data_IF_869294626492
#
_entry.id   IF_869294626492
#
_cell.length_a   1.000
_cell.length_b   1.000
_cell.length_c   1.000
_cell.angle_alpha   90.00
_cell.angle_beta   90.00
_cell.angle_gamma   90.00
#
_symmetry.space_group_name_H-M   'P 1'
#
loop_
_entity.id
_entity.type
_entity.pdbx_description
1 polymer ?
#
# COMPACT_ATOMS: atom_id res chain seq x y z
N UNK A 1 -11.26 18.29 -28.47
CA UNK A 1 -10.83 18.10 -27.17
C UNK A 1 -10.09 16.91 -26.93
N UNK A 2 -9.08 17.55 -26.76
CA UNK A 2 -8.03 16.52 -26.01
C UNK A 2 -8.65 16.13 -25.11
N UNK A 3 -8.44 14.44 -24.53
CA UNK A 3 -8.85 14.01 -23.23
C UNK A 3 -7.42 13.47 -22.61
N UNK A 4 -7.30 15.16 -22.03
CA UNK A 4 -5.98 14.59 -20.93
C UNK A 4 -6.29 13.96 -19.92
N UNK A 5 -7.52 13.15 -19.54
CA UNK A 5 -7.23 12.45 -18.69
C UNK A 5 -6.81 10.66 -19.50
N UNK A 6 -7.28 10.44 -20.43
CA UNK A 6 -6.96 9.49 -21.54
C UNK A 6 -4.80 9.47 -21.28
N UNK A 7 -4.44 10.84 -21.67
CA UNK A 7 -3.01 10.83 -21.92
C UNK A 7 -2.57 10.53 -20.49
N UNK A 8 -2.94 11.16 -19.24
CA UNK A 8 -2.22 11.05 -18.43
C UNK A 8 -2.31 9.07 -17.39
N UNK A 9 -3.44 9.00 -18.12
CA UNK A 9 -3.62 7.79 -17.60
C UNK A 9 -2.09 6.23 -18.34
N UNK A 10 -2.37 6.60 -19.87
CA UNK A 10 -1.29 5.86 -20.79
C UNK A 10 0.09 6.25 -19.99
N UNK A 11 0.49 7.74 -20.01
CA UNK A 11 1.52 8.40 -19.17
C UNK A 11 1.67 7.38 -17.64
N UNK A 12 0.81 7.30 -17.23
CA UNK A 12 0.87 6.38 -16.09
C UNK A 12 1.73 4.90 -16.12
N UNK A 13 1.62 4.71 -17.61
CA UNK A 13 2.27 3.04 -17.41
C UNK A 13 3.75 2.96 -17.73
N UNK A 14 4.47 4.74 -17.65
CA UNK A 14 5.69 4.43 -17.63
C UNK A 14 6.50 4.08 -16.91
N UNK A 15 6.15 4.09 -15.24
CA UNK A 15 6.43 3.29 -13.95
C UNK A 15 6.99 1.66 -13.99
N UNK A 16 5.20 0.53 -14.38
CA UNK A 16 5.83 -0.46 -14.99
C UNK A 16 6.07 -1.03 -15.72
N UNK A 17 5.98 -0.02 -17.22
CA UNK A 17 7.24 -0.73 -17.62
C UNK A 17 8.35 -0.21 -17.99
N UNK A 18 8.86 0.63 -16.96
CA UNK A 18 10.14 0.49 -16.25
C UNK A 18 10.67 -0.70 -15.98
N UNK A 19 9.86 -0.90 -14.55
CA UNK A 19 9.77 -1.92 -13.95
C UNK A 19 9.88 -3.62 -14.47
N UNK A 20 9.18 -3.92 -15.36
CA UNK A 20 9.33 -4.95 -16.41
C UNK A 20 10.30 -5.21 -17.38
N UNK A 21 10.95 -3.71 -17.95
CA UNK A 21 12.34 -3.44 -18.50
C UNK A 21 13.37 -4.06 -17.46
N UNK A 22 13.22 -3.58 -16.28
CA UNK A 22 14.39 -3.59 -15.45
C UNK A 22 14.62 -5.51 -15.04
N UNK A 23 13.09 -5.78 -14.62
CA UNK A 23 12.74 -6.68 -14.43
C UNK A 23 13.43 -8.26 -15.44
N UNK A 24 13.00 -8.40 -16.84
CA UNK A 24 13.68 -9.16 -17.66
C UNK A 24 14.80 -8.75 -18.52
N UNK A 25 15.97 -7.87 -17.91
CA UNK A 25 16.89 -7.22 -18.63
C UNK A 25 18.13 -7.89 -17.08
N UNK A 26 16.83 -8.76 -16.23
CA UNK A 26 18.19 -9.50 -15.35
C UNK A 26 18.05 -8.83 -13.88
N UNK A 27 17.52 -7.18 -14.20
CA UNK A 27 18.22 -5.85 -13.22
C UNK A 27 17.17 -6.21 -12.20
N UNK A 28 16.95 -7.84 -11.26
CA UNK A 28 15.12 -7.88 -10.91
C UNK A 28 15.34 -7.32 -9.59
N UNK A 29 16.48 -7.55 -8.82
CA UNK A 29 16.45 -6.77 -7.27
C UNK A 29 16.35 -5.26 -7.32
N UNK A 30 16.14 -4.59 -8.38
CA UNK A 30 16.37 -3.08 -8.57
C UNK A 30 14.97 -2.73 -8.73
N UNK A 31 14.67 -4.18 -9.99
CA UNK A 31 12.85 -4.18 -10.12
C UNK A 31 11.82 -3.98 -9.26
N UNK A 32 12.06 -4.88 -8.43
CA UNK A 32 11.44 -5.25 -7.08
C UNK A 32 11.24 -4.22 -5.63
N UNK A 33 12.97 -3.58 -5.69
CA UNK A 33 12.76 -2.28 -4.85
C UNK A 33 12.10 -1.06 -5.76
N UNK A 34 12.05 -1.18 -6.97
CA UNK A 34 11.15 0.18 -7.81
C UNK A 34 9.83 -0.42 -7.12
N UNK A 35 9.06 -1.48 -7.31
CA UNK A 35 7.87 -2.24 -6.85
C UNK A 35 7.74 -1.64 -5.41
N UNK A 36 8.48 -2.03 -4.51
CA UNK A 36 8.11 -1.96 -3.18
C UNK A 36 8.32 0.04 -2.79
N UNK A 37 8.88 0.22 -3.46
CA UNK A 37 9.05 2.55 -3.18
C UNK A 37 7.54 2.18 -3.98
N UNK A 38 6.87 1.95 -4.83
CA UNK A 38 5.55 2.63 -5.16
C UNK A 38 4.23 2.03 -4.20
N UNK A 39 4.61 0.71 -3.95
CA UNK A 39 3.76 0.16 -3.03
C UNK A 39 3.41 0.76 -1.83
N UNK A 40 4.71 1.35 -1.29
CA UNK A 40 4.81 1.73 0.34
C UNK A 40 4.15 3.35 -0.47
N UNK A 41 4.55 4.02 -1.65
CA UNK A 41 4.18 5.69 -2.29
C UNK A 41 2.67 5.59 -1.92
N UNK A 42 2.11 4.09 -2.06
CA UNK A 42 0.75 4.07 -2.40
C UNK A 42 -0.02 3.93 -1.33
N UNK A 43 0.53 3.33 -0.33
CA UNK A 43 -0.50 3.10 0.71
C UNK A 43 0.03 4.47 1.32
N UNK A 44 0.80 5.33 1.86
CA UNK A 44 0.73 6.83 2.10
C UNK A 44 -0.04 7.71 1.91
N UNK A 45 -0.20 7.40 0.31
CA UNK A 45 -1.11 7.92 -0.59
C UNK A 45 -2.65 8.05 0.03
N UNK A 46 -2.90 6.57 -0.13
CA UNK A 46 -4.35 6.70 0.38
C UNK A 46 -4.68 6.88 1.48
N UNK A 47 -3.52 6.89 2.37
CA UNK A 47 -4.30 6.76 3.94
C UNK A 47 -4.14 8.61 3.89
N UNK A 48 -3.32 9.23 3.50
CA UNK A 48 -3.45 10.45 3.48
C UNK A 48 -5.17 11.02 2.95
N UNK A 49 -4.97 10.36 1.77
CA UNK A 49 -6.23 11.06 1.08
C UNK A 49 -7.99 10.71 1.58
N UNK A 50 -7.96 9.70 2.50
CA UNK A 50 -8.95 9.59 3.29
C UNK A 50 -8.95 9.56 4.10
N UNK A 51 -7.71 10.01 4.87
CA UNK A 51 -7.39 11.09 5.90
C UNK A 51 -8.16 12.53 6.15
N UNK A 52 -7.86 12.76 4.95
CA UNK A 52 -7.59 14.65 4.39
C UNK A 52 -8.83 15.32 3.73
N UNK A 53 -9.84 13.92 3.21
CA UNK A 53 -10.73 13.74 2.08
C UNK A 53 -11.18 15.41 1.56
N UNK A 54 -9.74 15.85 0.97
CA UNK A 54 -10.17 17.15 0.39
C UNK A 54 -10.42 17.07 -1.37
N UNK A 55 -12.03 17.65 -1.38
CA UNK A 55 -12.67 17.53 -2.69
C UNK A 55 -11.91 17.85 -3.43
N UNK A 56 -12.68 17.09 -4.97
CA UNK A 56 -11.91 17.22 -6.30
C UNK A 56 -12.75 18.92 -6.76
N UNK A 57 -11.87 19.36 -7.48
CA UNK A 57 -11.96 20.63 -8.21
C UNK A 57 -13.43 20.72 -9.20
N UNK A 58 -14.40 19.78 -9.54
CA UNK A 58 -15.00 19.24 -10.76
C UNK A 58 -15.68 18.00 -10.28
N UNK A 59 -17.51 17.84 -10.96
CA UNK A 59 -17.90 16.32 -11.11
C UNK A 59 -17.23 15.33 -11.94
N UNK A 60 -15.56 15.27 -11.44
CA UNK A 60 -14.81 14.52 -11.39
C UNK A 60 -15.67 13.06 -11.47
N UNK A 61 -16.34 12.07 -12.14
CA UNK A 61 -17.29 10.80 -11.97
C UNK A 61 -15.75 9.72 -12.19
N UNK A 62 -14.83 9.87 -10.82
CA UNK A 62 -13.71 8.62 -10.77
C UNK A 62 -13.87 8.10 -9.55
N UNK A 63 -12.84 6.99 -9.57
CA UNK A 63 -13.04 6.22 -8.81
C UNK A 63 -12.40 6.36 -7.62
N UNK A 64 -11.42 7.76 -7.35
CA UNK A 64 -11.42 7.74 -5.73
C UNK A 64 -11.39 9.35 -5.44
N UNK A 65 -12.49 9.47 -4.64
CA UNK A 65 -13.56 10.88 -4.59
C UNK A 65 -12.22 12.24 -3.59
N UNK A 66 -10.95 12.03 -3.29
CA UNK A 66 -10.07 12.85 -2.94
C UNK A 66 -9.58 13.27 -3.91
N UNK A 67 -8.89 14.93 -3.87
CA UNK A 67 -8.18 15.54 -4.63
C UNK A 67 -6.51 15.14 -4.07
N UNK A 68 -6.40 15.48 -2.77
CA UNK A 68 -5.01 15.49 -2.08
C UNK A 68 -4.51 14.39 -1.67
N UNK A 69 -3.16 14.00 -1.64
CA UNK A 69 -2.76 15.01 -2.59
C UNK A 69 -2.36 13.62 -3.51
N UNK A 70 -1.82 14.80 -5.33
CA UNK A 70 -2.20 13.96 -6.78
C UNK A 70 -1.36 12.54 -6.49
N UNK A 71 -1.91 11.73 -6.67
CA UNK A 71 -1.47 10.26 -6.37
C UNK A 71 -0.43 10.15 -8.24
N UNK A 72 -1.08 10.74 -9.14
CA UNK A 72 -0.45 10.66 -10.61
C UNK A 72 0.79 11.55 -10.60
N UNK A 73 0.77 12.43 -9.98
CA UNK A 73 1.93 13.29 -9.72
C UNK A 73 3.29 12.64 -8.88
N UNK A 74 2.57 12.37 -7.66
CA UNK A 74 3.42 11.84 -6.79
C UNK A 74 4.44 10.65 -6.87
N UNK A 75 3.44 9.86 -8.14
CA UNK A 75 3.94 8.67 -8.91
C UNK A 75 5.13 8.98 -9.76
N UNK A 76 4.53 9.93 -10.40
CA UNK A 76 5.73 10.45 -11.32
C UNK A 76 6.76 11.17 -10.75
N UNK A 77 6.87 11.72 -10.10
CA UNK A 77 8.33 11.94 -9.33
C UNK A 77 8.83 11.36 -8.53
N UNK A 78 8.22 10.22 -8.30
CA UNK A 78 9.08 8.91 -7.41
C UNK A 78 10.03 8.59 -8.67
N UNK A 79 9.75 8.26 -9.82
CA UNK A 79 10.62 8.12 -10.43
C UNK A 79 11.79 8.76 -10.74
N UNK A 80 11.52 10.25 -10.85
CA UNK A 80 12.39 11.08 -11.07
C UNK A 80 13.64 11.05 -9.89
N UNK A 81 12.86 10.93 -8.41
CA UNK A 81 13.75 10.82 -7.36
C UNK A 81 14.66 9.15 -7.25
N UNK A 82 14.06 8.59 -8.08
CA UNK A 82 14.63 7.08 -8.11
C UNK A 82 15.63 6.91 -9.32
N UNK A 83 15.36 7.42 -10.27
CA UNK A 83 16.41 7.93 -11.40
C UNK A 83 16.49 9.31 -12.09
N UNK A 84 17.44 10.30 -11.34
CA UNK A 84 17.08 11.41 -11.56
C UNK A 84 18.14 11.91 -12.75
N UNK A 85 17.10 12.24 -13.81
CA UNK A 85 17.41 13.00 -15.16
C UNK A 85 16.56 13.93 -15.85
N UNK A 86 16.73 14.38 -16.68
CA UNK A 86 16.12 15.60 -17.53
C UNK A 86 14.74 14.86 -17.75
N UNK A 87 14.71 13.76 -18.38
CA UNK A 87 13.14 12.79 -18.69
C UNK A 87 12.42 12.93 -18.40
N UNK A 88 13.30 12.43 -16.55
CA UNK A 88 12.10 11.92 -15.40
C UNK A 88 11.82 12.87 -14.76
N UNK A 89 12.51 14.42 -15.04
CA UNK A 89 12.09 15.45 -14.58
C UNK A 89 11.10 16.24 -14.70
N UNK A 90 11.15 16.19 -16.76
CA UNK A 90 10.13 16.62 -17.66
C UNK A 90 8.96 16.01 -17.52
N UNK A 91 8.48 14.61 -17.32
CA UNK A 91 8.08 13.60 -17.11
C UNK A 91 7.41 13.56 -16.07
N UNK A 92 7.55 14.37 -14.98
CA UNK A 92 6.89 14.31 -13.54
C UNK A 92 6.49 15.47 -13.65
N UNK A 93 6.50 16.68 -14.37
CA UNK A 93 6.46 18.15 -14.51
C UNK A 93 4.96 18.14 -15.59
N UNK A 94 5.37 17.02 -16.44
CA UNK A 94 3.89 17.02 -17.71
C UNK A 94 2.82 16.43 -16.86
N UNK A 95 2.94 15.21 -16.02
CA UNK A 95 1.81 14.80 -15.32
C UNK A 95 1.50 15.31 -14.46
N UNK A 96 2.21 16.35 -13.78
CA UNK A 96 1.47 17.66 -12.99
C UNK A 96 0.52 18.63 -13.41
N UNK A 97 1.09 19.15 -14.83
CA UNK A 97 0.35 19.93 -15.74
C UNK A 97 -0.75 19.51 -16.54
N UNK A 98 -1.07 17.96 -16.63
CA UNK A 98 -1.97 17.16 -17.42
C UNK A 98 -2.99 17.24 -16.00
N UNK A 99 -2.53 17.19 -15.00
CA UNK A 99 -3.66 16.88 -14.07
C UNK A 99 -4.39 17.89 -13.59
N UNK A 100 -4.05 19.30 -13.85
CA UNK A 100 -4.38 20.48 -13.58
C UNK A 100 -5.50 20.81 -14.65
N UNK A 101 -4.86 20.69 -16.39
CA UNK A 101 -5.55 20.92 -17.39
C UNK A 101 -6.78 20.08 -17.38
N UNK A 102 -7.07 18.94 -17.00
CA UNK A 102 -7.67 17.75 -16.90
C UNK A 102 -8.72 18.04 -16.18
N UNK A 103 -8.57 19.11 -15.23
CA UNK A 103 -10.57 20.22 -13.90
C UNK A 103 -10.15 19.03 -12.71
N UNK A 104 -9.38 17.71 -12.69
CA UNK A 104 -9.19 17.14 -11.58
C UNK A 104 -8.20 17.03 -10.59
N UNK A 105 -7.37 18.11 -10.70
CA UNK A 105 -6.52 18.15 -8.98
C UNK A 105 -6.16 20.17 -9.50
N UNK A 106 -6.23 20.49 -8.17
CA UNK A 106 -5.45 21.87 -8.20
C UNK A 106 -3.75 21.60 -7.94
N UNK A 107 -3.28 23.14 -8.53
CA UNK A 107 -2.04 23.05 -7.98
C UNK A 107 -1.48 22.30 -6.65
N UNK A 108 -1.89 22.63 -5.66
CA UNK A 108 -1.72 22.90 -4.46
C UNK A 108 -1.45 20.70 -4.11
N UNK A 109 -2.53 19.78 -4.75
CA UNK A 109 -2.96 18.85 -4.81
C UNK A 109 -1.22 18.02 -5.35
N UNK A 110 -0.82 19.06 -6.66
CA UNK A 110 0.37 18.32 -7.52
C UNK A 110 1.60 18.81 -7.10
N UNK A 111 1.47 19.77 -6.56
CA UNK A 111 3.04 19.89 -5.68
C UNK A 111 3.11 19.40 -3.97
N UNK A 112 1.82 19.69 -3.78
CA UNK A 112 1.64 18.03 -2.87
C UNK A 112 2.48 16.85 -3.13
N UNK A 113 1.80 16.17 -3.95
CA UNK A 113 2.18 14.91 -4.80
C UNK A 113 3.48 15.12 -4.53
N UNK A 114 4.55 15.70 -5.15
CA UNK A 114 5.85 16.24 -5.61
C UNK A 114 6.35 15.80 -4.30
N UNK A 115 5.94 17.11 -3.44
CA UNK A 115 6.82 17.01 -2.09
C UNK A 115 6.86 15.92 -1.22
N UNK A 116 5.57 15.19 -1.07
CA UNK A 116 5.46 14.22 -0.55
C UNK A 116 6.44 12.88 -1.02
N UNK A 117 6.56 12.50 -2.40
CA UNK A 117 7.20 11.41 -2.77
C UNK A 117 8.53 12.05 -2.69
N UNK A 118 8.96 12.97 -3.14
CA UNK A 118 10.31 13.41 -2.35
C UNK A 118 10.90 12.84 -1.26
N UNK A 119 9.90 13.45 0.11
CA UNK A 119 10.26 12.76 1.56
C UNK A 119 10.06 11.44 1.51
N UNK A 120 9.18 10.94 0.84
CA UNK A 120 8.86 9.26 1.35
C UNK A 120 9.73 8.45 0.30
N UNK A 121 10.46 8.90 -0.49
CA UNK A 121 11.74 8.18 -1.02
C UNK A 121 12.71 8.43 0.00
N UNK A 122 12.78 9.96 0.48
CA UNK A 122 14.07 9.62 1.71
C UNK A 122 13.95 8.76 2.98
N UNK A 123 12.89 8.29 3.39
CA UNK A 123 12.30 7.78 4.37
C UNK A 123 12.52 6.54 3.94
N UNK A 124 11.75 5.98 2.55
CA UNK A 124 12.03 4.92 2.22
C UNK A 124 13.51 4.16 2.22
N UNK A 125 14.42 5.60 1.77
CA UNK A 125 15.99 4.84 1.27
C UNK A 125 16.44 4.36 2.89
N UNK A 126 15.93 5.54 3.67
CA UNK A 126 16.63 5.47 5.34
C UNK A 126 16.44 4.63 6.11
N UNK A 127 15.15 3.98 5.99
CA UNK A 127 14.50 3.38 6.38
C UNK A 127 14.63 1.87 6.10
N UNK A 128 15.47 1.82 5.12
CA UNK A 128 15.69 0.44 3.98
C UNK A 128 17.21 0.48 4.47
N UNK A 129 17.98 1.32 4.63
CA UNK A 129 19.43 1.37 4.94
C UNK A 129 19.34 0.66 6.51
N UNK A 130 18.32 0.69 7.41
CA UNK A 130 18.40 0.29 8.60
C UNK A 130 18.34 -1.13 8.99
N UNK A 131 16.73 -0.84 8.31
CA UNK A 131 15.71 -2.40 8.39
C UNK A 131 15.90 -3.51 7.46
N UNK A 132 16.87 -3.33 6.40
CA UNK A 132 16.70 -4.28 5.18
C UNK A 132 15.87 -4.19 4.41
N UNK A 133 15.94 -5.91 4.16
CA UNK A 133 14.98 -6.30 3.43
C UNK A 133 13.78 -5.95 3.71
N UNK A 134 13.39 -6.81 5.20
CA UNK A 134 12.20 -6.70 6.38
C UNK A 134 11.75 -4.70 5.50
N UNK A 135 11.76 -3.78 5.34
CA UNK A 135 10.96 -2.67 5.17
C UNK A 135 10.40 -3.08 3.89
N UNK A 136 11.35 -3.82 2.91
CA UNK A 136 10.87 -3.97 1.11
C UNK A 136 9.26 -4.84 1.48
N UNK A 137 9.11 -5.61 2.33
CA UNK A 137 8.33 -6.56 2.33
C UNK A 137 7.05 -6.26 3.31
N UNK A 138 7.42 -5.21 4.04
CA UNK A 138 6.62 -4.36 4.95
C UNK A 138 5.92 -3.34 4.12
N UNK A 139 6.61 -2.35 3.09
CA UNK A 139 6.27 -1.76 1.91
C UNK A 139 5.05 -2.53 0.99
N UNK A 140 5.39 -3.76 0.82
CA UNK A 140 4.62 -4.43 0.06
C UNK A 140 3.21 -4.95 0.41
N UNK A 141 3.44 -5.21 2.06
CA UNK A 141 2.34 -5.41 2.74
C UNK A 141 1.15 -4.45 2.84
N UNK A 142 1.71 -3.41 3.19
CA UNK A 142 0.79 -1.73 3.43
C UNK A 142 0.51 -1.55 2.27
N UNK A 143 1.04 -1.44 0.83
CA UNK A 143 0.82 -1.39 -0.69
C UNK A 143 -0.25 -2.03 -1.07
N UNK A 144 -0.03 -3.45 -0.85
CA UNK A 144 -1.17 -4.46 -1.23
C UNK A 144 -2.41 -4.45 -0.44
N UNK A 145 -2.37 -4.40 0.81
CA UNK A 145 -3.86 -4.14 1.46
C UNK A 145 -4.18 -3.09 1.39
N UNK A 146 -3.63 -1.62 1.52
CA UNK A 146 -4.15 -0.48 0.95
C UNK A 146 -5.03 -1.11 -0.46
N UNK A 147 -4.76 -1.08 -1.62
CA UNK A 147 -5.35 -1.19 -2.88
C UNK A 147 -6.51 -2.15 -2.42
N UNK A 148 -6.48 -3.84 -1.83
CA UNK A 148 -7.29 -4.46 -1.66
C UNK A 148 -8.37 -3.75 -0.67
N UNK A 149 -8.11 -2.81 0.19
CA UNK A 149 -9.27 -2.36 1.23
C UNK A 149 -9.90 -1.25 0.47
N UNK A 150 -9.43 -0.68 -1.25
CA UNK A 150 -9.78 0.65 -1.34
C UNK A 150 -10.54 -0.38 -2.36
N UNK A 151 -10.15 -1.29 -2.96
CA UNK A 151 -11.10 -2.35 -3.91
C UNK A 151 -12.63 -2.33 -3.08
N UNK A 152 -12.15 -3.16 -1.66
CA UNK A 152 -13.80 -3.46 -1.17
C UNK A 152 -13.85 -2.61 -0.64
N UNK A 153 -13.34 -1.07 -0.51
CA UNK A 153 -14.68 0.06 -0.09
C UNK A 153 -15.51 0.57 -1.29
N UNK A 154 -14.27 0.45 -2.27
CA UNK A 154 -15.66 0.94 -3.82
C UNK A 154 -16.42 -0.42 -3.95
N UNK A 155 -16.18 -1.32 -3.71
CA UNK A 155 -17.07 -2.71 -4.31
C UNK A 155 -17.14 -4.10 -3.53
N UNK A 156 -17.36 -3.86 -2.66
CA UNK A 156 -16.83 -5.31 -2.02
C UNK A 156 -17.13 -6.83 -2.14
N UNK A 157 -18.18 -6.77 -2.98
CA UNK A 157 -18.31 -8.08 -4.10
C UNK A 157 -17.41 -8.50 -4.60
N UNK A 158 -16.81 -7.08 -5.97
CA UNK A 158 -15.80 -7.36 -6.55
C UNK A 158 -14.77 -7.79 -5.99
N UNK A 159 -14.24 -6.75 -4.95
CA UNK A 159 -13.03 -7.22 -3.87
C UNK A 159 -12.85 -8.54 -3.68
N UNK A 160 -13.98 -9.21 -2.49
CA UNK A 160 -14.18 -10.16 -2.42
C UNK A 160 -13.58 -11.50 -3.80
N UNK A 161 -14.24 -11.24 -4.90
CA UNK A 161 -13.91 -12.31 -6.21
C UNK A 161 -12.70 -12.11 -6.47
N UNK A 162 -11.89 -10.88 -5.90
CA UNK A 162 -10.93 -10.73 -6.43
C UNK A 162 -9.47 -11.65 -5.53
N UNK A 163 -10.09 -11.40 -4.04
CA UNK A 163 -10.05 -12.12 -3.02
C UNK A 163 -9.58 -14.07 -3.60
N UNK A 164 -10.59 -14.49 -3.79
CA UNK A 164 -11.17 -15.90 -3.86
C UNK A 164 -9.83 -15.84 -5.11
N UNK A 165 -9.94 -15.22 -5.93
CA UNK A 165 -8.93 -15.41 -7.57
C UNK A 165 -7.21 -15.51 -6.47
N UNK A 166 -6.94 -14.36 -6.09
CA UNK A 166 -5.48 -14.15 -5.54
C UNK A 166 -5.45 -15.47 -5.03
N UNK A 167 -6.33 -16.08 -4.01
CA UNK A 167 -6.15 -17.52 -3.70
C UNK A 167 -5.49 -18.31 -4.05
N UNK A 168 -6.72 -18.86 -5.41
CA UNK A 168 -6.20 -19.53 -6.42
C UNK A 168 -5.33 -19.46 -7.06
N UNK A 169 -4.63 -17.99 -7.49
CA UNK A 169 -3.93 -17.97 -8.48
C UNK A 169 -2.66 -18.30 -7.35
N UNK A 170 -2.35 -18.20 -6.47
CA UNK A 170 -1.14 -18.27 -5.02
C UNK A 170 -1.44 -19.91 -5.16
N UNK A 171 -2.25 -20.57 -4.89
CA UNK A 171 -2.07 -22.14 -4.91
C UNK A 171 -1.66 -22.79 -6.59
N UNK A 172 -1.85 -21.98 -7.23
CA UNK A 172 -1.14 -21.90 -8.36
C UNK A 172 0.00 -21.90 -8.73
N UNK A 173 0.70 -20.68 -8.44
CA UNK A 173 1.89 -20.20 -8.42
C UNK A 173 3.20 -20.95 -7.14
N UNK A 174 2.27 -21.37 -6.30
CA UNK A 174 2.71 -22.31 -5.19
C UNK A 174 3.34 -23.54 -5.85
N UNK A 175 2.82 -23.88 -6.64
CA UNK A 175 3.42 -25.24 -7.25
C UNK A 175 4.71 -24.65 -8.04
N UNK A 176 4.63 -23.50 -8.67
CA UNK A 176 6.05 -23.42 -9.58
C UNK A 176 6.61 -22.23 -9.21
N UNK A 177 6.89 -22.61 -7.54
CA UNK A 177 7.53 -21.52 -6.66
C UNK A 177 9.10 -21.51 -6.88
N UNK A 178 9.72 -22.96 -7.35
CA UNK A 178 11.05 -22.81 -8.26
C UNK A 178 11.31 -22.11 -9.18
N UNK A 179 9.84 -21.35 -9.96
CA UNK A 179 10.62 -20.97 -11.25
C UNK A 179 11.60 -19.43 -10.63
N UNK A 180 12.25 -19.29 -11.67
CA UNK A 180 13.21 -18.47 -11.79
C UNK A 180 12.66 -17.01 -10.86
N UNK A 181 11.18 -16.50 -11.79
CA UNK A 181 10.82 -15.46 -11.47
C UNK A 181 9.72 -15.21 -9.79
N UNK A 182 9.31 -16.77 -9.77
CA UNK A 182 8.89 -16.81 -8.89
C UNK A 182 9.60 -16.62 -6.94
N UNK A 183 10.58 -17.46 -7.42
CA UNK A 183 11.74 -17.30 -6.55
C UNK A 183 12.37 -16.07 -6.13
N UNK A 184 12.64 -15.61 -7.39
CA UNK A 184 12.97 -13.95 -6.81
C UNK A 184 12.31 -12.85 -6.47
N UNK A 185 10.95 -13.34 -6.59
CA UNK A 185 9.63 -12.57 -5.83
C UNK A 185 9.30 -12.97 -4.18
N UNK A 186 9.47 -14.09 -3.98
CA UNK A 186 9.26 -14.83 -2.52
C UNK A 186 10.68 -14.80 -2.06
N UNK A 187 11.86 -14.74 -2.57
CA UNK A 187 13.13 -14.45 -1.86
C UNK A 187 13.43 -13.00 -1.45
N UNK A 188 12.41 -12.10 -1.91
CA UNK A 188 12.28 -10.46 -1.65
C UNK A 188 11.20 -9.70 -0.51
N UNK A 189 9.72 -10.84 -0.80
CA UNK A 189 8.66 -10.03 -0.23
C UNK A 189 8.35 -11.12 0.77
N UNK A 190 8.89 -12.29 1.00
CA UNK A 190 8.55 -13.20 1.69
C UNK A 190 9.56 -13.62 2.73
N UNK A 191 9.45 -14.25 3.95
CA UNK A 191 10.61 -14.14 4.80
C UNK A 191 11.06 -15.71 4.15
N UNK A 192 10.34 -16.97 4.44
CA UNK A 192 10.62 -18.47 4.21
C UNK A 192 10.56 -18.86 2.87
N UNK A 193 9.76 -17.89 2.01
CA UNK A 193 10.22 -18.56 0.07
C UNK A 193 8.68 -19.36 0.15
N UNK A 194 7.99 -19.73 1.07
CA UNK A 194 6.55 -20.51 0.89
C UNK A 194 5.44 -19.58 0.06
N UNK A 195 4.77 -18.27 0.37
CA UNK A 195 3.89 -17.35 0.65
C UNK A 195 2.87 -17.08 1.38
N UNK A 196 3.35 -18.29 2.64
CA UNK A 196 2.59 -18.80 3.70
C UNK A 196 1.22 -17.21 4.20
N UNK A 197 2.86 -16.18 4.55
CA UNK A 197 2.01 -15.10 5.19
C UNK A 197 1.14 -14.28 3.84
N UNK A 198 0.99 -14.10 2.84
CA UNK A 198 0.43 -13.39 1.97
C UNK A 198 -1.18 -14.19 1.58
N UNK A 199 -0.74 -15.94 1.76
CA UNK A 199 -2.17 -17.08 1.82
C UNK A 199 -2.92 -16.84 3.48
N UNK A 200 -2.33 -16.55 4.46
CA UNK A 200 -2.90 -15.96 5.47
C UNK A 200 -3.40 -14.99 5.66
N UNK A 201 -2.62 -13.55 5.06
CA UNK A 201 -3.32 -12.23 4.79
C UNK A 201 -4.64 -12.36 3.68
N UNK A 202 -4.50 -13.01 2.88
CA UNK A 202 -5.88 -12.98 1.93
C UNK A 202 -7.12 -13.63 2.84
N UNK A 203 -6.88 -14.84 3.18
CA UNK A 203 -7.84 -15.86 4.33
C UNK A 203 -8.22 -14.79 5.50
N UNK A 204 -7.60 -14.07 6.19
CA UNK A 204 -8.24 -13.27 7.01
C UNK A 204 -8.62 -12.17 6.42
N UNK A 205 -8.18 -11.16 5.12
CA UNK A 205 -9.32 -10.60 4.49
C UNK A 205 -10.76 -10.84 4.22
N UNK A 206 -10.66 -12.17 3.64
CA UNK A 206 -12.18 -12.40 3.35
C UNK A 206 -12.83 -13.12 4.76
N UNK A 207 -12.25 -13.48 5.82
CA UNK A 207 -12.83 -14.20 6.71
C UNK A 207 -13.35 -12.98 7.73
N UNK A 208 -12.87 -11.39 7.24
CA UNK A 208 -13.09 -10.15 8.02
C UNK A 208 -14.56 -9.95 6.72
N UNK A 209 -14.28 -9.48 5.59
CA UNK A 209 -15.15 -9.05 4.50
C UNK A 209 -16.91 -10.02 4.43
N UNK A 210 -16.58 -11.66 5.42
CA UNK A 210 -17.88 -12.43 5.56
C UNK A 210 -18.49 -12.02 6.56
N UNK A 211 -17.37 -11.29 7.38
CA UNK A 211 -18.56 -11.34 9.36
C UNK A 211 -19.03 -9.74 9.08
N UNK A 212 -18.13 -9.13 8.06
CA UNK A 212 -18.61 -7.75 8.10
C UNK A 212 -18.53 -6.70 7.31
N UNK A 213 -19.46 -7.25 6.23
CA UNK A 213 -18.99 -6.19 5.00
C UNK A 213 -18.46 -5.10 5.07
N UNK A 214 -19.38 -3.98 5.61
CA UNK A 214 -19.32 -2.91 5.63
C UNK A 214 -18.02 -2.45 6.28
N UNK A 215 -17.00 -3.15 7.06
CA UNK A 215 -15.93 -2.64 7.25
C UNK A 215 -14.77 -3.69 7.01
N UNK A 216 -15.15 -4.32 6.24
CA UNK A 216 -13.99 -5.55 5.89
C UNK A 216 -13.06 -4.64 5.19
N UNK A 217 -13.35 -3.79 4.50
CA UNK A 217 -12.41 -2.56 3.94
C UNK A 217 -11.28 -2.38 4.72
N UNK A 218 -11.72 -1.63 6.09
CA UNK A 218 -11.36 -1.46 7.27
C UNK A 218 -10.58 -1.85 7.87
N UNK A 219 -10.88 -3.26 8.12
CA UNK A 219 -9.89 -4.44 8.87
C UNK A 219 -9.23 -4.55 8.19
N UNK A 220 -8.74 -4.82 6.98
CA UNK A 220 -7.86 -5.02 5.88
C UNK A 220 -6.89 -4.25 6.15
N UNK A 221 -6.94 -2.40 5.95
CA UNK A 221 -6.33 -1.56 6.36
C UNK A 221 -5.76 -1.72 7.72
N UNK A 222 -6.47 -1.95 8.86
CA UNK A 222 -6.34 -2.24 10.21
C UNK A 222 -4.85 -3.58 10.36
N UNK A 223 -5.04 -4.68 9.80
CA UNK A 223 -3.99 -5.13 9.62
C UNK A 223 -2.67 -4.89 8.80
N UNK A 224 -3.10 -4.27 7.40
CA UNK A 224 -1.72 -4.06 6.71
C UNK A 224 -1.20 -2.58 7.53
N UNK A 225 -1.81 -1.91 8.13
CA UNK A 225 -0.71 -0.42 8.62
C UNK A 225 -0.23 -1.12 9.86
N UNK A 226 -0.72 -1.56 10.57
CA UNK A 226 -0.29 -1.70 11.91
C UNK A 226 0.75 -2.66 12.35
N UNK A 227 0.06 -4.07 11.52
CA UNK A 227 1.64 -4.80 11.46
C UNK A 227 3.02 -4.42 11.19
N UNK A 228 2.87 -3.46 9.68
CA UNK A 228 3.74 -3.19 9.39
C UNK A 228 4.68 -2.32 9.91
N UNK A 229 3.91 -0.73 10.20
CA UNK A 229 4.54 0.10 11.14
C UNK A 229 5.11 -0.42 12.49
N UNK A 230 4.70 -1.28 13.32
CA UNK A 230 4.55 -2.21 14.48
C UNK A 230 6.34 -2.91 14.24
N UNK A 231 6.22 -3.80 12.65
CA UNK A 231 7.42 -4.77 12.27
C UNK A 231 8.36 -4.19 12.12
N UNK A 232 8.37 -2.55 11.57
CA UNK A 232 9.56 -2.05 11.00
C UNK A 232 9.88 -0.65 12.02
N UNK A 233 9.25 -0.46 13.06
CA UNK A 233 9.95 -0.01 13.86
C UNK A 233 10.45 -0.54 14.94
N UNK A 234 10.26 -1.85 15.57
CA UNK A 234 10.72 -3.06 16.22
C UNK A 234 11.94 -3.66 15.61
N UNK A 235 12.00 -3.58 14.50
CA UNK A 235 13.27 -3.99 14.02
C UNK A 235 14.39 -2.77 13.79
N UNK A 236 13.55 -1.55 13.56
CA UNK A 236 14.28 -0.41 13.51
C UNK A 236 15.44 -0.12 15.00
N UNK A 237 15.07 -0.42 16.10
CA UNK A 237 15.25 -0.43 17.48
C UNK A 237 15.94 -1.82 18.22
N UNK A 238 15.82 -3.10 16.99
CA UNK A 238 16.95 -3.97 17.18
C UNK A 238 16.63 -4.61 18.41
N UNK A 239 14.82 -5.31 18.66
CA UNK A 239 14.09 -6.13 19.10
C UNK A 239 14.01 -7.34 18.14
N UNK A 240 13.75 -8.28 19.10
CA UNK A 240 13.87 -9.75 18.59
C UNK A 240 12.06 -9.86 18.81
N UNK A 241 11.37 -9.93 18.00
CA UNK A 241 10.05 -10.21 17.74
C UNK A 241 8.96 -9.14 18.78
N UNK A 242 8.06 -9.45 19.11
CA UNK A 242 6.97 -8.05 19.76
C UNK A 242 7.69 -7.52 20.43
N UNK A 243 7.42 -6.16 20.36
CA UNK A 243 8.17 -5.31 21.73
C UNK A 243 7.51 -4.19 21.56
N UNK A 244 7.31 -3.93 23.00
CA UNK A 244 6.03 -2.71 23.44
C UNK A 244 6.60 -1.02 22.08
N UNK A 245 7.50 -0.93 21.87
CA UNK A 245 7.79 -0.06 21.06
C UNK A 245 7.48 -0.10 19.79
N UNK A 246 7.34 -1.46 19.35
CA UNK A 246 6.71 -2.30 17.94
C UNK A 246 5.32 -1.12 18.01
N UNK A 247 4.27 -2.00 19.24
CA UNK A 247 2.94 -2.33 19.55
C UNK A 247 2.50 -0.52 19.69
N UNK A 248 3.44 0.24 20.21
CA UNK A 248 3.15 1.61 20.34
C UNK A 248 3.21 2.45 19.06
N UNK A 249 4.56 2.03 18.47
CA UNK A 249 4.32 2.45 16.92
C UNK A 249 2.73 2.03 16.15
N UNK A 250 2.40 0.91 16.31
CA UNK A 250 0.95 0.05 15.48
C UNK A 250 -0.07 0.93 16.17
N UNK A 251 -0.06 1.28 17.60
CA UNK A 251 -1.12 1.98 17.82
C UNK A 251 -1.26 3.32 17.42
N UNK A 252 -0.29 4.32 17.11
CA UNK A 252 -0.39 5.54 16.27
C UNK A 252 -0.82 5.09 15.15
N UNK A 253 -0.34 3.82 14.63
CA UNK A 253 -0.65 3.86 12.88
C UNK A 253 -2.15 3.03 12.78
N UNK A 254 -2.77 2.43 13.77
CA UNK A 254 -3.90 2.33 13.77
C UNK A 254 -5.09 3.39 14.12
N UNK A 255 -4.38 4.87 15.01
CA UNK A 255 -5.27 5.84 15.90
C UNK A 255 -5.20 6.93 13.84
N UNK A 256 -3.70 6.56 12.87
CA UNK A 256 -4.11 7.21 11.59
C UNK A 256 -5.41 5.92 10.72
N UNK A 257 -4.77 5.35 10.64
CA UNK A 257 -6.48 4.19 10.17
C UNK A 257 -7.44 4.49 10.79
N UNK A 258 -8.06 4.81 12.05
CA UNK A 258 -9.05 5.11 12.67
C UNK A 258 -9.76 6.12 11.96
N UNK A 259 -9.15 7.35 12.04
CA UNK A 259 -9.14 8.98 11.17
C UNK A 259 -9.77 8.48 9.43
N UNK A 260 -8.62 7.46 8.92
CA UNK A 260 -8.69 7.37 7.21
C UNK A 260 -10.16 6.41 7.34
N UNK A 261 -10.65 5.74 8.39
CA UNK A 261 -11.81 4.85 7.77
C UNK A 261 -13.16 5.06 8.67
N UNK A 262 -12.67 6.38 9.43
CA UNK A 262 -13.90 6.88 10.19
C UNK A 262 -14.38 6.02 11.36
N UNK A 263 -13.30 5.05 11.82
CA UNK A 263 -14.07 3.54 12.78
C UNK A 263 -13.58 4.30 13.82
N UNK A 264 -14.29 3.96 15.40
CA UNK A 264 -13.99 4.59 16.38
C UNK A 264 -12.50 4.50 16.87
N UNK A 265 -12.07 5.79 17.25
CA UNK A 265 -10.41 5.63 18.03
C UNK A 265 -10.19 4.34 19.07
N UNK A 266 -11.30 3.89 19.94
CA UNK A 266 -10.72 2.28 20.63
C UNK A 266 -10.57 1.41 19.72
N UNK A 267 -10.89 1.99 18.88
CA UNK A 267 -10.27 0.41 17.73
C UNK A 267 -8.40 -0.03 18.04
N UNK A 268 -7.89 1.08 17.75
CA UNK A 268 -6.44 1.38 17.57
C UNK A 268 -6.02 0.77 19.32
N UNK A 269 -6.65 1.00 20.09
CA UNK A 269 -5.78 0.85 21.06
C UNK A 269 -5.63 -1.21 21.44
N UNK A 270 -6.98 -1.49 20.77
CA UNK A 270 -7.58 -3.33 20.79
C UNK A 270 -6.67 -3.81 19.85
N UNK A 271 -6.79 -3.30 19.06
CA UNK A 271 -6.30 -3.49 17.28
C UNK A 271 -4.30 -4.12 17.55
N UNK A 272 -3.76 -3.08 18.31
CA UNK A 272 -2.28 -3.11 18.92
C UNK A 272 -2.20 -4.40 20.28
N UNK A 273 -3.54 -4.26 20.79
CA UNK A 273 -3.04 -5.24 21.83
C UNK A 273 -3.37 -6.56 21.69
N UNK A 274 -4.15 -6.71 20.55
CA UNK A 274 -4.34 -8.20 19.62
C UNK A 274 -3.19 -8.35 18.89
N UNK A 275 -1.97 -7.48 18.13
CA UNK A 275 -0.96 -7.70 17.56
C UNK A 275 -0.21 -8.19 19.00
N UNK A 276 0.27 -7.64 20.41
CA UNK A 276 1.04 -7.68 20.92
C UNK A 276 0.55 -8.78 21.62
N UNK A 277 -0.58 -9.54 21.96
CA UNK A 277 -0.69 -10.76 22.88
C UNK A 277 -1.37 -11.79 22.00
N UNK A 278 -1.96 -11.65 20.86
CA UNK A 278 -2.35 -12.84 20.21
C UNK A 278 -1.19 -14.36 19.65
N UNK A 279 -1.57 -15.06 20.30
CA UNK A 279 -0.45 -15.98 19.95
C UNK A 279 -0.38 -16.58 18.63
N UNK A 280 -1.66 -16.46 17.93
CA UNK A 280 -2.15 -16.48 16.24
C UNK A 280 -1.59 -15.51 15.60
N UNK A 281 -1.65 -15.97 13.99
CA UNK A 281 -0.85 -15.43 13.04
C UNK A 281 -2.43 -13.76 13.16
N UNK A 282 -1.25 -13.07 13.13
CA UNK A 282 -1.60 -11.58 13.54
C UNK A 282 -2.49 -11.09 11.80
N UNK A 283 -2.25 -12.32 10.63
CA UNK A 283 -2.46 -12.01 9.41
C UNK A 283 -3.98 -12.46 9.47
N UNK A 284 -4.35 -12.85 10.25
CA UNK A 284 -5.84 -13.93 10.26
C UNK A 284 -6.42 -13.13 11.48
N UNK A 285 -6.13 -13.31 12.76
CA UNK A 285 -6.63 -12.27 13.99
C UNK A 285 -6.92 -11.11 13.72
N UNK A 286 -6.20 -9.91 13.45
CA UNK A 286 -6.64 -8.65 13.20
C UNK A 286 -7.76 -8.34 12.51
N UNK A 287 -7.92 -8.80 11.08
CA UNK A 287 -9.01 -8.78 10.13
C UNK A 287 -10.72 -9.26 10.87
N UNK A 288 -10.62 -10.38 11.72
CA UNK A 288 -11.41 -11.12 12.27
C UNK A 288 -11.83 -10.01 13.50
N UNK A 289 -10.92 -9.36 14.44
CA UNK A 289 -11.41 -8.90 15.51
C UNK A 289 -11.55 -7.39 14.93
N UNK A 290 -11.28 -6.87 14.29
CA UNK A 290 -12.29 -5.28 13.90
C UNK A 290 -13.26 -5.68 13.37
N UNK A 291 -13.35 -6.35 12.52
CA UNK A 291 -14.80 -6.81 12.05
C UNK A 291 -15.72 -7.12 12.58
N UNK A 292 -15.57 -8.31 14.04
CA UNK A 292 -16.12 -8.31 15.03
C UNK A 292 -16.54 -7.12 16.29
N UNK A 293 -16.00 -6.36 15.96
CA UNK A 293 -15.63 -5.03 16.90
C UNK A 293 -17.05 -4.28 16.36
N UNK A 294 -17.04 -4.16 15.21
CA UNK A 294 -17.43 -3.56 14.40
C UNK A 294 -19.27 -3.45 14.19
N UNK A 295 -19.50 -5.19 14.86
CA UNK A 295 -20.92 -5.50 15.05
C UNK A 295 -21.08 -5.41 16.66
N UNK A 296 -20.50 -4.62 17.72
CA UNK A 296 -20.71 -4.14 18.64
C UNK A 296 -21.32 -2.30 18.72
#
# INVERSE_FOLDING_TARGET
MFDFLLISSILLAVPPAYFFYLFFRGNRRKALTLLSAYLFLTAVVLLLKFMLKVPRPENAGTVDPYSFPSYHSAYASLLFFITPNIYTLLYAVLMGYLRVLAGVHTWADVFGGYVLSGLLWWVYRKGRERVGFEWDRQAFHMGTGSLLGLILYVDWKFGLLLMFFLLLLGIFLYRWRKHPWISAFLEFFDRDGTGKGAFSFIVGAIAAVIINPALGWAAVWYLSYVDAVATIVGKYFATRGKSAVGTLAGLVAGVLVAFATDTPLWFAPVVAAVEYLSPFDDNVVIPVVVSVLGLL
#
